data_IF_119143912438
#
_entry.id   IF_119143912438
#
_cell.length_a   1.000
_cell.length_b   1.000
_cell.length_c   1.000
_cell.angle_alpha   90.00
_cell.angle_beta   90.00
_cell.angle_gamma   90.00
#
_symmetry.space_group_name_H-M   'P 1'
#
loop_
_entity.id
_entity.type
_entity.pdbx_description
1 polymer ?
#
# COMPACT_ATOMS: atom_id res chain seq x y z
N UNK A 1 0.52 -22.23 -25.82
CA UNK A 1 1.84 -22.04 -25.76
C UNK A 1 2.09 -20.64 -26.39
N UNK A 2 1.97 -19.33 -25.76
CA UNK A 2 2.48 -17.76 -26.83
C UNK A 2 2.22 -16.98 -25.09
N UNK A 3 3.65 -16.77 -24.42
CA UNK A 3 3.73 -15.86 -23.34
C UNK A 3 2.89 -14.22 -24.37
N UNK A 4 2.07 -13.93 -23.69
CA UNK A 4 1.02 -12.76 -24.60
C UNK A 4 2.30 -11.51 -24.43
N UNK A 5 2.61 -10.80 -25.01
CA UNK A 5 3.51 -9.81 -25.22
C UNK A 5 3.33 -8.57 -23.88
N UNK A 6 2.19 -8.65 -23.95
CA UNK A 6 1.39 -7.86 -22.38
C UNK A 6 1.98 -8.38 -21.17
N UNK A 7 2.49 -9.52 -21.32
CA UNK A 7 2.98 -10.64 -19.68
C UNK A 7 4.13 -10.40 -19.45
N UNK A 8 5.18 -10.05 -20.81
CA UNK A 8 6.22 -9.79 -21.22
C UNK A 8 6.74 -8.57 -20.64
N UNK A 9 5.72 -7.43 -21.07
CA UNK A 9 6.27 -6.31 -20.62
C UNK A 9 5.59 -5.31 -19.39
N UNK A 10 4.83 -6.19 -18.40
CA UNK A 10 4.46 -6.38 -17.30
C UNK A 10 5.41 -7.12 -16.01
N UNK A 11 6.35 -7.96 -16.99
CA UNK A 11 7.12 -8.74 -15.93
C UNK A 11 8.15 -7.53 -16.19
N UNK A 12 8.74 -7.08 -17.15
CA UNK A 12 9.90 -6.22 -17.29
C UNK A 12 9.57 -4.71 -16.69
N UNK A 13 8.51 -4.45 -16.32
CA UNK A 13 8.32 -3.29 -15.63
C UNK A 13 8.57 -3.61 -14.10
N UNK A 14 8.15 -4.73 -13.48
CA UNK A 14 8.11 -5.65 -12.19
C UNK A 14 9.25 -5.51 -12.58
N UNK A 15 10.49 -5.99 -12.86
CA UNK A 15 11.83 -6.04 -12.68
C UNK A 15 12.61 -4.63 -12.35
N UNK A 16 12.05 -3.68 -13.41
CA UNK A 16 12.80 -2.62 -13.49
C UNK A 16 12.34 -1.70 -12.00
N UNK A 17 11.31 -1.87 -11.18
CA UNK A 17 10.89 -1.79 -10.10
C UNK A 17 11.65 -2.26 -8.61
N UNK A 18 12.60 -3.17 -9.12
CA UNK A 18 13.39 -3.95 -8.35
C UNK A 18 12.84 -3.75 -6.59
N UNK A 19 11.48 -4.97 -6.59
CA UNK A 19 10.80 -5.23 -5.27
C UNK A 19 11.87 -6.19 -4.36
N UNK A 20 13.02 -6.58 -4.76
CA UNK A 20 14.12 -7.42 -3.90
C UNK A 20 14.43 -5.88 -3.11
N UNK A 21 15.11 -5.14 -3.38
CA UNK A 21 15.33 -3.84 -2.57
C UNK A 21 14.66 -3.16 -1.94
N UNK A 22 13.39 -2.84 -2.52
CA UNK A 22 12.45 -2.62 -1.53
C UNK A 22 12.05 -3.55 -0.34
N UNK A 23 11.90 -4.73 -0.50
CA UNK A 23 11.59 -6.01 0.32
C UNK A 23 13.28 -5.74 1.67
N UNK A 24 14.25 -5.40 1.17
CA UNK A 24 15.81 -5.22 1.87
C UNK A 24 15.84 -4.30 2.42
N UNK A 25 15.14 -3.34 2.13
CA UNK A 25 15.08 -2.10 2.94
C UNK A 25 13.78 -2.04 4.29
N UNK A 26 12.95 -2.79 3.74
CA UNK A 26 11.29 -2.92 4.58
C UNK A 26 11.64 -3.47 6.04
N UNK A 27 12.74 -4.69 5.54
CA UNK A 27 12.71 -6.17 6.45
C UNK A 27 14.55 -6.55 6.32
N UNK A 28 15.19 -5.48 6.54
CA UNK A 28 16.92 -5.77 6.32
C UNK A 28 17.23 -6.97 7.93
N UNK A 29 16.83 -7.49 8.46
CA UNK A 29 16.74 -8.11 9.82
C UNK A 29 16.32 -9.33 10.05
N UNK A 30 15.38 -9.75 9.10
CA UNK A 30 14.77 -11.22 9.12
C UNK A 30 15.72 -12.14 8.57
N UNK A 31 15.59 -13.39 8.05
CA UNK A 31 15.67 -14.47 7.78
C UNK A 31 15.14 -14.94 6.24
N UNK A 32 16.26 -15.34 5.27
CA UNK A 32 15.88 -15.40 3.89
C UNK A 32 14.91 -15.90 3.32
N UNK A 33 14.01 -16.80 4.33
CA UNK A 33 12.39 -17.59 4.42
C UNK A 33 11.48 -16.61 4.44
N UNK A 34 11.51 -15.86 5.39
CA UNK A 34 10.96 -14.75 6.06
C UNK A 34 10.88 -13.40 4.82
N UNK A 35 12.16 -13.40 4.75
CA UNK A 35 12.26 -12.11 3.59
C UNK A 35 11.55 -12.35 2.23
N UNK A 36 11.84 -13.97 2.12
CA UNK A 36 10.92 -14.50 0.49
C UNK A 36 9.35 -14.04 0.81
N UNK A 37 9.16 -14.31 1.77
CA UNK A 37 7.52 -14.82 1.89
C UNK A 37 6.93 -13.79 1.74
N UNK A 38 7.73 -12.18 2.22
CA UNK A 38 7.47 -10.76 2.70
C UNK A 38 7.51 -9.71 1.16
N UNK A 39 8.39 -10.60 0.74
CA UNK A 39 8.73 -9.67 -0.37
C UNK A 39 7.57 -10.34 -1.48
N UNK A 40 7.11 -11.51 -1.53
CA UNK A 40 5.90 -11.91 -2.49
C UNK A 40 4.63 -11.53 -1.60
N UNK A 41 4.35 -11.10 -0.62
CA UNK A 41 3.27 -10.66 -0.16
C UNK A 41 2.72 -9.09 -0.18
N UNK A 42 4.18 -8.16 -0.45
CA UNK A 42 4.55 -6.69 -1.22
C UNK A 42 3.47 -6.77 -2.75
N UNK A 43 4.50 -7.94 -3.16
CA UNK A 43 4.39 -8.32 -4.58
C UNK A 43 2.87 -7.96 -5.37
N UNK A 44 2.52 -8.84 -4.58
CA UNK A 44 0.87 -9.62 -4.41
C UNK A 44 -0.16 -8.80 -4.05
N UNK A 45 0.35 -7.87 -3.16
CA UNK A 45 -0.16 -6.34 -2.62
C UNK A 45 -0.54 -5.30 -4.21
N UNK A 46 0.78 -4.99 -4.45
CA UNK A 46 1.01 -4.28 -5.86
C UNK A 46 -0.15 -5.02 -7.14
N UNK A 47 0.06 -6.06 -7.53
CA UNK A 47 -0.89 -6.74 -8.33
C UNK A 47 -1.97 -6.71 -8.38
N UNK A 48 -2.84 -6.78 -7.12
CA UNK A 48 -3.79 -6.97 -6.26
C UNK A 48 -4.72 -5.64 -6.62
N UNK A 49 -3.52 -4.98 -6.63
CA UNK A 49 -4.06 -3.19 -6.61
C UNK A 49 -4.74 -2.53 -7.65
N UNK A 50 -3.69 -2.90 -8.83
CA UNK A 50 -4.05 -2.67 -10.23
C UNK A 50 -4.86 -3.97 -11.06
N UNK A 51 -4.83 -5.08 -10.43
CA UNK A 51 -5.94 -5.79 -10.93
C UNK A 51 -7.72 -5.16 -10.61
N UNK A 52 -7.88 -4.81 -9.33
CA UNK A 52 -8.88 -4.09 -8.51
C UNK A 52 -9.51 -3.10 -9.30
N UNK A 53 -8.16 -2.28 -9.70
CA UNK A 53 -8.26 -0.66 -10.64
C UNK A 53 -8.90 -0.92 -12.04
N UNK A 54 -8.52 -1.89 -12.38
CA UNK A 54 -8.90 -2.51 -13.47
C UNK A 54 -10.56 -2.69 -14.15
N UNK A 55 -11.23 -3.34 -12.58
CA UNK A 55 -12.42 -3.78 -12.56
C UNK A 55 -13.10 -2.67 -12.03
N UNK A 56 -12.98 -1.51 -12.09
CA UNK A 56 -13.93 -0.30 -11.58
C UNK A 56 -15.23 0.22 -12.97
N UNK A 57 -14.32 0.23 -14.07
CA UNK A 57 -15.22 0.21 -15.19
C UNK A 57 -16.39 -0.69 -15.32
N UNK A 58 -16.47 -1.45 -14.88
CA UNK A 58 -17.33 -2.77 -15.50
C UNK A 58 -18.65 -2.26 -14.88
N UNK A 59 -19.55 -1.56 -15.87
CA UNK A 59 -20.97 -1.48 -15.61
C UNK A 59 -21.74 -1.89 -16.29
N UNK A 60 -21.44 -2.61 -17.17
CA UNK A 60 -22.35 -2.92 -18.46
C UNK A 60 -22.58 -4.69 -18.53
N UNK A 61 -22.11 -5.26 -17.78
CA UNK A 61 -21.56 -6.93 -17.83
C UNK A 61 -22.22 -7.88 -17.22
N UNK A 62 -22.37 -7.44 -15.94
CA UNK A 62 -23.26 -8.31 -14.53
C UNK A 62 -22.35 -7.52 -13.49
N UNK A 63 -24.00 -7.18 -12.46
CA UNK A 63 -23.72 -6.61 -11.17
C UNK A 63 -22.34 -6.51 -10.29
N UNK A 64 -21.42 -5.99 -10.56
CA UNK A 64 -20.17 -5.47 -9.65
C UNK A 64 -19.19 -5.97 -9.79
N UNK A 65 -18.04 -6.85 -10.81
CA UNK A 65 -17.01 -7.36 -10.81
C UNK A 65 -16.04 -6.71 -9.68
N UNK A 66 -16.07 -5.59 -9.52
CA UNK A 66 -14.77 -5.41 -8.20
C UNK A 66 -15.72 -6.16 -7.10
N UNK A 67 -17.20 -5.54 -6.84
CA UNK A 67 -17.15 -6.68 -5.66
C UNK A 67 -17.10 -7.80 -5.83
N UNK A 68 -17.13 -8.61 -6.98
CA UNK A 68 -16.74 -10.14 -6.84
C UNK A 68 -15.54 -10.57 -6.39
N UNK A 69 -14.48 -9.45 -6.93
CA UNK A 69 -13.51 -9.80 -6.87
C UNK A 69 -13.12 -9.63 -5.71
N UNK A 70 -13.68 -8.42 -4.58
CA UNK A 70 -13.10 -8.32 -3.21
C UNK A 70 -14.04 -9.79 -2.49
N UNK A 71 -14.89 -9.91 -2.77
CA UNK A 71 -15.50 -11.17 -1.98
C UNK A 71 -14.27 -12.26 -2.72
N UNK A 72 -14.53 -12.69 -3.39
CA UNK A 72 -13.23 -13.48 -3.39
C UNK A 72 -11.75 -13.52 -2.58
N UNK A 73 -10.95 -12.14 -3.20
CA UNK A 73 -10.16 -11.95 -1.86
C UNK A 73 -10.25 -12.22 -0.81
N UNK A 74 -11.10 -11.45 0.13
CA UNK A 74 -11.91 -11.90 1.24
C UNK A 74 -11.96 -13.36 2.05
N UNK A 75 -12.40 -14.38 0.73
CA UNK A 75 -12.91 -15.62 1.04
C UNK A 75 -11.75 -16.19 1.03
N UNK A 76 -10.51 -16.19 0.00
CA UNK A 76 -9.12 -16.79 -0.01
C UNK A 76 -8.34 -16.11 0.90
N UNK A 77 -8.20 -15.15 1.56
CA UNK A 77 -7.14 -14.73 2.71
C UNK A 77 -7.42 -15.66 3.82
N UNK A 78 -9.26 -15.34 4.40
CA UNK A 78 -9.71 -15.68 5.34
C UNK A 78 -9.22 -17.42 5.41
N UNK A 79 -9.66 -17.98 4.51
CA UNK A 79 -9.95 -19.23 4.50
C UNK A 79 -8.06 -19.93 4.62
N UNK A 80 -7.15 -19.19 3.78
CA UNK A 80 -5.41 -19.71 3.91
C UNK A 80 -5.07 -19.36 4.99
N UNK A 81 -5.63 -18.05 5.94
CA UNK A 81 -4.87 -17.58 7.04
C UNK A 81 -5.79 -18.94 8.16
N UNK A 82 -6.54 -19.33 7.88
CA UNK A 82 -6.97 -20.22 9.03
C UNK A 82 -8.10 -19.29 9.97
N UNK A 83 -8.84 -18.74 9.47
CA UNK A 83 -10.08 -17.95 10.46
C UNK A 83 -11.36 -18.69 9.95
N UNK A 84 -11.51 -19.21 8.90
CA UNK A 84 -12.88 -19.56 7.84
C UNK A 84 -12.62 -20.96 7.53
N UNK A 85 -13.46 -21.97 7.64
CA UNK A 85 -13.20 -23.31 7.44
C UNK A 85 -14.27 -23.69 5.56
N UNK A 86 -15.01 -22.30 5.45
CA UNK A 86 -15.79 -23.08 4.38
C UNK A 86 -15.30 -22.62 3.27
N UNK A 87 -16.03 -23.00 2.08
CA UNK A 87 -15.96 -23.26 0.56
C UNK A 87 -14.71 -23.20 -0.21
N UNK A 88 -14.02 -24.23 -0.37
CA UNK A 88 -13.07 -24.49 -1.12
C UNK A 88 -13.38 -23.90 -2.68
N UNK A 89 -14.72 -24.64 -2.99
CA UNK A 89 -15.33 -24.01 -4.31
C UNK A 89 -15.38 -22.79 -4.77
N UNK A 90 -15.55 -21.96 -3.74
CA UNK A 90 -15.23 -20.37 -4.02
C UNK A 90 -14.04 -20.08 -4.03
N UNK A 91 -12.73 -20.74 -3.85
CA UNK A 91 -11.02 -20.70 -4.27
C UNK A 91 -11.44 -21.11 -5.60
N UNK A 92 -11.59 -22.48 -6.31
CA UNK A 92 -11.25 -22.87 -7.16
C UNK A 92 -11.83 -22.27 -8.61
N UNK A 93 -13.41 -21.21 -8.15
CA UNK A 93 -13.58 -20.21 -8.96
C UNK A 93 -12.77 -18.60 -9.06
N UNK A 94 -11.80 -18.71 -7.87
CA UNK A 94 -11.62 -17.24 -7.61
C UNK A 94 -10.63 -16.64 -9.01
N UNK A 95 -10.41 -15.65 -8.99
CA UNK A 95 -9.41 -15.31 -10.25
C UNK A 95 -7.83 -15.65 -9.58
N UNK A 96 -6.95 -16.11 -11.05
CA UNK A 96 -5.83 -16.87 -10.55
C UNK A 96 -4.83 -15.70 -9.84
N UNK A 97 -4.82 -14.69 -9.82
CA UNK A 97 -3.79 -13.78 -8.97
C UNK A 97 -4.73 -13.81 -7.24
N UNK A 98 -6.01 -13.89 -7.15
CA UNK A 98 -6.21 -14.58 -5.74
C UNK A 98 -5.90 -15.45 -5.34
N UNK A 99 -6.21 -16.73 -6.17
CA UNK A 99 -5.22 -17.67 -5.34
C UNK A 99 -3.84 -17.47 -5.12
N UNK A 100 -3.13 -17.43 -5.87
CA UNK A 100 -1.79 -16.99 -5.41
C UNK A 100 -1.41 -16.50 -3.81
N UNK A 101 -2.58 -16.02 -3.28
CA UNK A 101 -2.85 -15.56 -1.67
C UNK A 101 -2.20 -16.69 -1.07
N UNK A 102 -3.03 -18.51 -1.70
CA UNK A 102 -3.55 -19.36 -0.31
C UNK A 102 -1.85 -19.65 -0.42
N UNK A 103 -0.77 -19.89 -0.72
CA UNK A 103 0.48 -19.86 0.02
C UNK A 103 0.74 -19.66 0.73
N UNK A 104 0.73 -17.69 0.49
CA UNK A 104 1.12 -17.03 1.44
C UNK A 104 0.46 -16.71 3.00
N UNK A 105 -0.71 -17.07 2.34
CA UNK A 105 -1.70 -16.85 3.33
C UNK A 105 -1.04 -18.50 4.55
N UNK A 106 -0.84 -19.43 3.75
CA UNK A 106 -0.56 -20.52 4.70
C UNK A 106 0.95 -20.35 5.41
N UNK A 107 1.86 -19.49 5.00
CA UNK A 107 2.70 -19.48 5.69
C UNK A 107 3.23 -18.28 6.51
N UNK A 108 1.96 -17.02 6.58
CA UNK A 108 1.35 -16.54 7.64
C UNK A 108 0.64 -17.05 8.84
N UNK A 109 0.10 -17.90 8.13
CA UNK A 109 -0.56 -18.64 9.64
C UNK A 109 0.30 -19.32 10.40
N UNK A 110 1.20 -20.00 9.49
CA UNK A 110 2.55 -21.22 10.49
C UNK A 110 3.15 -20.03 11.43
N UNK A 111 3.28 -19.02 11.04
CA UNK A 111 4.67 -18.17 12.19
C UNK A 111 3.37 -17.20 12.60
N UNK A 112 1.91 -16.61 12.72
CA UNK A 112 1.81 -16.01 13.87
C UNK A 112 0.42 -16.25 14.56
N UNK A 113 0.03 -15.68 15.63
CA UNK A 113 -0.91 -16.12 16.53
C UNK A 113 -2.45 -16.05 15.75
N UNK A 114 -3.51 -16.48 16.20
CA UNK A 114 -5.11 -16.41 15.98
C UNK A 114 -5.40 -15.14 16.17
N UNK A 115 -5.14 -14.20 17.15
CA UNK A 115 -5.18 -12.87 17.62
C UNK A 115 -4.55 -12.00 16.26
N UNK A 116 -3.66 -12.21 15.57
CA UNK A 116 -3.16 -11.38 14.83
C UNK A 116 -3.56 -11.68 13.10
N UNK A 117 -3.56 -12.96 13.20
CA UNK A 117 -4.62 -13.58 11.99
C UNK A 117 -6.04 -12.73 11.87
N UNK A 118 -7.02 -12.84 12.79
CA UNK A 118 -8.01 -12.33 13.48
C UNK A 118 -7.95 -10.55 12.89
N UNK A 119 -6.71 -10.22 13.57
CA UNK A 119 -6.62 -8.37 12.88
C UNK A 119 -5.69 -8.66 11.80
N UNK A 120 -5.75 -9.21 11.02
CA UNK A 120 -5.18 -9.44 9.67
C UNK A 120 -6.06 -8.93 8.50
N UNK A 121 -7.15 -10.12 9.21
CA UNK A 121 -8.62 -10.00 8.79
C UNK A 121 -9.87 -8.60 8.97
N UNK A 122 -9.29 -8.04 9.92
CA UNK A 122 -9.77 -6.76 10.16
C UNK A 122 -9.19 -5.81 9.49
N UNK A 123 -8.08 -5.52 8.97
CA UNK A 123 -7.33 -4.76 8.42
C UNK A 123 -7.32 -4.86 6.74
N UNK A 124 -7.55 -6.34 6.28
CA UNK A 124 -8.09 -6.36 4.80
C UNK A 124 -9.57 -6.14 4.89
N UNK A 125 -10.45 -6.44 5.57
CA UNK A 125 -11.69 -5.71 5.41
C UNK A 125 -12.00 -4.23 5.56
N UNK A 126 -11.05 -3.13 5.95
CA UNK A 126 -11.12 -1.78 5.86
C UNK A 126 -10.57 -1.83 4.29
N UNK A 127 -9.38 -2.53 4.16
CA UNK A 127 -8.59 -1.90 2.58
C UNK A 127 -10.11 -2.34 1.68
N UNK A 128 -10.31 -3.46 1.92
CA UNK A 128 -11.80 -3.56 0.55
C UNK A 128 -12.47 -2.68 0.76
N UNK A 129 -13.35 -1.97 1.96
CA UNK A 129 -14.45 -1.29 1.98
C UNK A 129 -13.54 0.13 1.28
N UNK A 130 -12.56 0.16 1.87
CA UNK A 130 -12.11 1.71 1.40
C UNK A 130 -11.85 1.79 0.27
N UNK A 131 -11.31 0.60 -0.40
CA UNK A 131 -11.28 0.55 -1.97
C UNK A 131 -12.41 0.58 -2.70
N UNK A 132 -13.75 0.26 -2.42
CA UNK A 132 -14.98 0.88 -2.09
C UNK A 132 -15.36 2.09 -2.63
N UNK A 133 -14.72 2.61 -1.56
CA UNK A 133 -15.01 4.10 -1.82
C UNK A 133 -14.41 4.71 -2.86
N UNK A 134 -13.12 3.97 -2.96
CA UNK A 134 -12.20 4.61 -4.16
C UNK A 134 -12.79 4.83 -5.38
N UNK A 135 -13.59 3.18 -5.38
CA UNK A 135 -14.42 3.19 -6.82
C UNK A 135 -15.80 3.90 -7.01
N UNK A 136 -15.87 4.54 -6.38
CA UNK A 136 -17.79 4.98 -6.16
C UNK A 136 -16.84 6.43 -7.09
N UNK A 137 -15.78 7.54 -6.44
CA UNK A 137 -15.69 8.14 -6.72
C UNK A 137 -14.71 8.39 -8.48
N UNK A 138 -13.98 6.80 -8.95
CA UNK A 138 -13.83 6.92 -10.18
C UNK A 138 -14.64 6.28 -11.03
N UNK A 139 -16.24 5.62 -10.63
CA UNK A 139 -17.21 4.94 -11.30
C UNK A 139 -18.29 6.56 -11.75
N UNK A 140 -18.15 7.50 -10.73
CA UNK A 140 -18.88 8.62 -10.69
C UNK A 140 -18.46 9.71 -11.30
N UNK A 141 -16.86 9.55 -11.69
CA UNK A 141 -16.33 10.49 -12.56
C UNK A 141 -16.40 12.00 -11.71
N UNK A 142 -16.24 11.50 -10.30
CA UNK A 142 -16.13 12.73 -9.29
C UNK A 142 -15.01 12.67 -8.68
N UNK A 143 -14.74 14.03 -8.23
CA UNK A 143 -13.70 14.02 -7.18
C UNK A 143 -13.77 14.41 -5.97
N UNK A 144 -13.50 14.04 -5.05
CA UNK A 144 -13.45 13.81 -3.90
C UNK A 144 -12.87 15.35 -3.27
N UNK A 145 -13.45 15.66 -1.92
CA UNK A 145 -12.70 16.56 -0.88
C UNK A 145 -11.73 15.93 -0.30
N UNK A 146 -10.76 16.46 -0.11
CA UNK A 146 -9.31 16.21 0.35
C UNK A 146 -9.48 15.67 2.21
N UNK A 147 -10.94 16.25 2.48
CA UNK A 147 -11.21 15.37 3.72
C UNK A 147 -11.88 13.79 3.28
N UNK A 148 -12.51 13.79 2.35
CA UNK A 148 -13.31 12.80 1.51
C UNK A 148 -11.57 11.38 0.95
N UNK A 149 -10.79 12.02 0.69
CA UNK A 149 -9.96 11.52 -0.05
C UNK A 149 -9.42 11.01 1.28
N UNK A 150 -8.97 11.22 1.97
CA UNK A 150 -8.41 10.81 3.78
C UNK A 150 -9.25 9.49 4.29
N UNK A 151 -10.44 9.82 4.11
CA UNK A 151 -11.01 8.53 4.69
C UNK A 151 -10.95 7.30 3.61
N UNK A 152 -10.52 6.87 2.58
CA UNK A 152 -10.28 5.54 1.71
C UNK A 152 -8.71 5.46 1.43
N UNK A 153 -8.28 6.69 1.21
CA UNK A 153 -6.02 6.70 0.75
C UNK A 153 -6.07 6.11 1.60
N UNK A 154 -5.40 5.97 2.94
CA UNK A 154 -4.49 4.90 3.78
C UNK A 154 -5.60 3.86 3.86
N UNK A 155 -6.47 3.31 3.51
CA UNK A 155 -6.69 1.97 3.19
C UNK A 155 -6.01 1.71 1.55
N UNK A 156 -6.61 2.14 0.94
CA UNK A 156 -5.74 1.75 -0.80
C UNK A 156 -4.54 1.88 -0.94
N UNK A 157 -3.69 2.28 -0.23
CA UNK A 157 -2.17 1.84 -0.39
C UNK A 157 -1.82 0.34 0.37
N UNK A 158 -2.67 0.21 1.01
CA UNK A 158 -2.80 -1.18 1.22
C UNK A 158 -1.51 -1.54 2.42
N UNK A 159 -1.12 -0.54 2.98
CA UNK A 159 -0.20 -0.34 4.53
C UNK A 159 -0.93 -0.99 5.37
N UNK A 160 -2.40 -0.91 5.86
CA UNK A 160 -2.87 -1.95 6.77
C UNK A 160 -3.03 -3.40 7.03
N UNK A 161 -2.30 -3.87 6.14
CA UNK A 161 -1.98 -5.16 5.89
C UNK A 161 -1.10 -5.46 6.57
N UNK A 162 0.12 -4.80 6.51
CA UNK A 162 1.19 -4.92 6.98
C UNK A 162 1.44 -4.88 8.48
N UNK A 163 0.33 -4.21 9.32
CA UNK A 163 0.06 -3.45 10.65
C UNK A 163 0.64 -4.91 11.53
N UNK A 164 -0.33 -5.78 10.95
CA UNK A 164 -0.15 -6.98 12.12
C UNK A 164 0.90 -8.14 11.69
N UNK A 165 1.10 -7.91 10.40
CA UNK A 165 2.39 -8.66 9.77
C UNK A 165 3.30 -8.28 10.06
N UNK A 166 3.87 -6.95 10.73
CA UNK A 166 4.91 -6.56 11.31
C UNK A 166 5.71 -7.56 12.19
N UNK A 167 4.88 -8.45 13.08
CA UNK A 167 5.17 -9.88 13.83
C UNK A 167 5.81 -10.72 13.40
N UNK A 168 5.98 -10.80 12.02
CA UNK A 168 6.77 -11.51 10.89
C UNK A 168 8.48 -10.66 10.80
N UNK A 169 8.65 -9.52 10.86
CA UNK A 169 9.69 -9.00 11.11
C UNK A 169 10.49 -8.69 12.18
N UNK A 170 9.75 -8.59 13.74
CA UNK A 170 10.45 -8.91 14.84
C UNK A 170 10.54 -10.16 15.46
N UNK A 171 9.94 -10.84 14.96
CA UNK A 171 9.86 -12.00 15.74
C UNK A 171 9.05 -11.68 17.13
N UNK A 172 8.37 -10.96 17.02
CA UNK A 172 7.71 -10.75 18.49
C UNK A 172 6.29 -10.68 18.43
N UNK A 173 5.13 -10.76 18.79
CA UNK A 173 3.78 -10.64 19.27
C UNK A 173 3.21 -9.53 19.62
N UNK A 174 2.88 -8.41 19.65
CA UNK A 174 2.26 -7.37 20.85
C UNK A 174 0.92 -8.15 20.85
N UNK A 175 0.70 -8.17 21.92
CA UNK A 175 -0.91 -8.78 22.42
C UNK A 175 -2.34 -7.91 22.22
N UNK A 176 -3.03 -8.45 21.97
CA UNK A 176 -4.38 -7.40 21.22
C UNK A 176 -4.52 -6.05 21.91
N UNK A 177 -4.19 -5.92 23.35
CA UNK A 177 -4.56 -4.33 23.56
C UNK A 177 -3.36 -4.09 23.15
N UNK A 178 -2.38 -3.92 23.30
CA UNK A 178 -1.04 -3.26 22.88
C UNK A 178 -1.21 -3.21 21.20
N UNK A 179 -1.89 -3.91 20.49
CA UNK A 179 -1.75 -3.62 19.41
C UNK A 179 -2.92 -2.40 18.49
N UNK A 180 -3.91 -2.86 19.84
CA UNK A 180 -5.18 -1.59 19.81
C UNK A 180 -4.50 0.17 20.55
N UNK A 181 -3.43 -0.44 21.09
CA UNK A 181 -3.16 0.67 21.93
C UNK A 181 -2.85 2.43 21.27
N UNK A 182 -3.68 3.19 21.73
CA UNK A 182 -4.28 4.35 20.74
C UNK A 182 -3.02 5.24 20.60
N UNK A 183 -1.69 5.05 21.23
CA UNK A 183 -0.27 5.21 20.93
C UNK A 183 0.07 4.74 19.27
N UNK A 184 -0.02 3.77 19.63
CA UNK A 184 1.10 2.99 18.43
C UNK A 184 -0.16 2.94 16.79
N UNK A 185 -1.44 2.87 17.27
CA UNK A 185 -2.38 3.33 15.89
C UNK A 185 -1.95 4.30 15.33
N UNK A 186 -1.78 5.69 16.24
CA UNK A 186 -1.81 7.32 15.87
C UNK A 186 -0.17 7.52 15.50
N UNK A 187 0.62 6.32 15.63
CA UNK A 187 2.11 6.31 15.09
C UNK A 187 1.84 5.82 13.89
N UNK A 188 1.47 4.80 13.60
CA UNK A 188 0.72 3.88 12.67
C UNK A 188 0.28 4.51 11.52
N UNK A 189 -0.74 5.31 11.74
CA UNK A 189 -1.45 6.41 10.69
C UNK A 189 -0.38 7.01 10.11
N UNK A 190 0.45 7.76 11.16
CA UNK A 190 1.53 8.80 10.32
C UNK A 190 2.14 8.03 9.34
N UNK A 191 3.14 6.73 9.93
CA UNK A 191 3.63 5.94 8.76
C UNK A 191 3.25 6.25 7.48
N UNK A 192 2.08 5.34 7.75
CA UNK A 192 1.04 4.79 6.61
C UNK A 192 0.78 5.95 5.86
N UNK A 193 0.54 7.84 6.24
CA UNK A 193 0.19 8.76 5.44
C UNK A 193 1.47 9.19 4.90
N UNK A 194 2.87 9.03 5.38
CA UNK A 194 3.92 9.60 4.42
C UNK A 194 4.12 8.70 3.64
N UNK A 195 3.94 7.54 3.88
CA UNK A 195 4.07 6.55 2.37
C UNK A 195 3.09 6.53 1.16
N UNK A 196 1.54 7.14 1.78
CA UNK A 196 0.74 7.63 0.89
C UNK A 196 1.20 8.50 0.23
N UNK A 197 1.49 9.73 0.77
CA UNK A 197 2.03 11.26 0.15
C UNK A 197 3.00 11.19 -1.28
N UNK A 198 3.85 10.69 -0.32
CA UNK A 198 5.31 10.21 -0.82
C UNK A 198 4.75 9.77 -2.31
N UNK A 199 4.21 8.47 -2.27
CA UNK A 199 3.44 7.79 -3.25
C UNK A 199 2.94 9.20 -3.96
N UNK A 200 2.14 9.68 -3.74
CA UNK A 200 1.33 10.77 -4.40
C UNK A 200 2.15 11.62 -5.37
N UNK A 201 3.12 12.54 -4.35
CA UNK A 201 4.05 13.09 -5.00
C UNK A 201 4.69 12.49 -6.15
N UNK A 202 5.30 11.72 -5.68
CA UNK A 202 6.64 10.20 -6.64
C UNK A 202 5.44 9.88 -7.96
N UNK A 203 4.14 9.82 -7.79
CA UNK A 203 3.11 8.98 -8.85
C UNK A 203 2.75 10.05 -10.07
N UNK A 204 2.44 11.48 -9.36
CA UNK A 204 1.54 12.16 -10.05
C UNK A 204 2.00 12.80 -11.64
N UNK A 205 3.42 12.54 -12.01
CA UNK A 205 3.38 12.40 -13.48
C UNK A 205 3.06 11.10 -14.20
N UNK A 206 3.00 10.07 -13.73
CA UNK A 206 2.55 8.70 -14.41
C UNK A 206 1.29 9.15 -14.41
N UNK A 207 0.68 9.46 -13.41
CA UNK A 207 -0.91 9.46 -12.88
C UNK A 207 -1.60 10.34 -13.95
N UNK A 208 -0.78 11.58 -14.06
CA UNK A 208 -1.57 12.51 -15.59
C UNK A 208 -1.65 11.65 -16.41
N UNK A 209 -0.69 11.00 -17.07
CA UNK A 209 0.08 10.27 -18.34
C UNK A 209 -1.37 9.15 -18.44
N UNK A 210 -1.88 8.81 -17.46
CA UNK A 210 -2.72 7.71 -17.21
C UNK A 210 -4.15 8.53 -17.11
N UNK A 211 -4.46 9.56 -16.44
CA UNK A 211 -5.96 9.91 -16.20
C UNK A 211 -5.90 10.04 -15.47
N UNK A 212 -5.41 9.55 -14.17
CA UNK A 212 -5.50 8.74 -12.60
C UNK A 212 -5.86 9.54 -11.97
N UNK A 213 -6.94 10.66 -11.22
CA UNK A 213 -7.35 12.05 -10.84
C UNK A 213 -7.66 11.64 -9.65
N UNK A 214 -7.42 10.54 -8.58
CA UNK A 214 -7.38 10.30 -7.26
C UNK A 214 -5.88 10.40 -6.45
N UNK A 215 -5.19 11.67 -6.62
CA UNK A 215 -3.90 11.66 -5.65
C UNK A 215 -4.29 13.15 -5.40
N UNK A 216 -3.04 13.43 -4.08
CA UNK A 216 -3.34 14.67 -3.04
C UNK A 216 -2.95 15.84 -4.38
N UNK A 217 -2.18 15.77 -4.71
CA UNK A 217 -1.76 16.76 -5.53
C UNK A 217 -2.71 17.12 -6.38
N UNK A 218 -3.39 16.28 -7.44
CA UNK A 218 -4.35 16.23 -8.03
C UNK A 218 -5.35 17.92 -7.74
N UNK A 219 -5.73 17.18 -6.26
CA UNK A 219 -7.11 17.44 -5.36
C UNK A 219 -6.66 18.95 -4.81
N UNK A 220 -5.40 19.13 -4.12
CA UNK A 220 -5.16 20.68 -3.76
C UNK A 220 -4.76 21.33 -5.12
N UNK A 221 -4.17 21.02 -6.35
CA UNK A 221 -3.83 21.85 -7.57
C UNK A 221 -5.79 22.59 -7.68
N UNK A 222 -6.43 21.50 -7.80
CA UNK A 222 -8.21 21.89 -8.23
C UNK A 222 -8.44 23.03 -6.95
N UNK A 223 -8.10 23.16 -5.98
CA UNK A 223 -8.37 24.13 -5.50
C UNK A 223 -7.36 25.44 -5.43
N UNK A 224 -5.99 25.49 -5.86
CA UNK A 224 -5.31 26.49 -5.86
C UNK A 224 -4.80 27.14 -7.07
N UNK A 225 -5.51 26.23 -8.12
CA UNK A 225 -5.15 26.99 -9.62
C UNK A 225 -3.79 26.67 -10.09
N UNK A 226 -2.80 26.33 -9.28
CA UNK A 226 -1.70 26.29 -9.56
C UNK A 226 -0.61 25.35 -8.82
N UNK A 227 0.19 24.72 -9.66
CA UNK A 227 0.78 23.00 -9.62
C UNK A 227 1.94 23.28 -8.61
N UNK A 228 3.06 24.31 -8.40
CA UNK A 228 3.95 24.26 -7.97
C UNK A 228 4.03 24.61 -6.40
N UNK A 229 2.44 25.65 -6.08
CA UNK A 229 1.74 26.00 -5.04
C UNK A 229 0.79 24.61 -4.45
N UNK A 230 0.26 23.76 -5.35
CA UNK A 230 0.10 22.39 -4.92
C UNK A 230 1.03 21.51 -4.53
N UNK A 231 1.96 20.96 -5.18
CA UNK A 231 3.03 20.45 -4.64
C UNK A 231 3.92 20.80 -3.38
N UNK A 232 4.19 22.54 -3.51
CA UNK A 232 4.63 22.76 -2.23
C UNK A 232 3.99 22.67 -1.03
N UNK A 233 2.40 22.78 -0.97
CA UNK A 233 1.27 22.08 0.20
C UNK A 233 1.12 20.54 0.48
N UNK A 234 1.21 19.98 -1.13
CA UNK A 234 1.16 18.37 -0.86
C UNK A 234 3.03 17.89 0.34
N UNK A 235 3.92 18.63 0.04
CA UNK A 235 5.09 18.37 0.80
C UNK A 235 5.05 19.07 2.29
N UNK A 236 4.60 20.05 2.05
CA UNK A 236 4.07 20.61 3.73
C UNK A 236 3.38 19.54 4.45
N UNK A 237 2.34 19.44 4.15
CA UNK A 237 1.11 17.84 4.61
C UNK A 237 2.34 16.83 5.00
N UNK A 238 3.40 16.43 3.93
CA UNK A 238 4.11 15.22 4.31
C UNK A 238 5.45 15.52 5.04
N UNK A 239 5.60 17.12 5.74
CA UNK A 239 6.75 17.42 6.53
C UNK A 239 5.87 17.21 8.38
N UNK A 240 4.63 17.74 7.95
CA UNK A 240 4.09 17.84 9.08
C UNK A 240 3.32 16.50 9.78
N UNK A 241 3.43 15.68 8.69
CA UNK A 241 2.99 14.16 9.31
C UNK A 241 4.50 13.43 9.76
N UNK A 242 5.42 13.81 8.88
CA UNK A 242 7.20 13.17 9.72
C UNK A 242 7.34 13.73 10.96
N UNK A 243 7.09 15.36 11.18
CA UNK A 243 7.03 15.89 12.76
C UNK A 243 6.09 15.07 13.47
N UNK A 244 5.18 15.09 12.86
CA UNK A 244 3.80 14.52 14.28
C UNK A 244 4.71 12.75 14.63
N UNK A 245 4.70 12.27 13.53
CA UNK A 245 5.33 11.25 13.83
C UNK A 245 6.60 10.41 14.58
N UNK A 246 7.63 11.45 14.48
CA UNK A 246 8.51 11.84 15.07
C UNK A 246 8.15 12.38 16.86
N UNK A 247 7.14 12.96 17.05
CA UNK A 247 7.03 13.45 18.51
C UNK A 247 5.93 12.58 19.17
N UNK A 248 5.43 11.31 18.14
CA UNK A 248 4.75 10.56 18.87
C UNK A 248 5.42 8.96 19.19
N UNK A 249 6.54 8.79 18.36
CA UNK A 249 7.67 8.01 18.58
C UNK A 249 8.37 8.21 19.86
N UNK A 250 8.69 9.66 20.37
CA UNK A 250 9.28 10.65 21.91
C UNK A 250 8.34 9.65 22.83
N UNK A 251 6.80 9.61 22.40
CA UNK A 251 6.24 9.70 23.55
C UNK A 251 6.03 7.66 23.66
N UNK A 252 5.89 7.29 22.59
CA UNK A 252 6.16 5.75 22.60
C UNK A 252 7.19 4.84 23.01
N UNK A 253 8.30 5.50 23.08
CA UNK A 253 9.93 5.06 23.74
C UNK A 253 9.69 5.26 24.93
N UNK A 254 8.65 6.44 25.33
CA UNK A 254 9.35 7.05 26.86
C UNK A 254 7.97 6.31 27.95
N UNK A 255 7.10 5.75 27.62
CA UNK A 255 5.33 5.31 27.61
C UNK A 255 5.80 3.46 27.79
N UNK A 256 6.07 2.93 26.48
CA UNK A 256 6.06 1.50 26.33
C UNK A 256 7.21 0.59 26.72
N UNK A 257 7.17 -0.59 26.34
CA UNK A 257 8.09 -1.59 26.96
C UNK A 257 8.97 -1.51 25.39
N UNK A 258 10.35 -2.62 25.66
CA UNK A 258 11.57 -2.36 24.65
C UNK A 258 10.89 -3.27 23.52
N UNK A 259 10.29 -4.02 23.71
CA UNK A 259 9.42 -4.90 22.43
C UNK A 259 8.08 -4.20 21.81
N UNK A 260 7.47 -3.14 21.72
CA UNK A 260 7.10 -2.29 21.33
C UNK A 260 7.78 -1.70 20.90
N UNK A 261 9.39 -1.25 20.82
CA UNK A 261 10.38 -0.37 20.09
C UNK A 261 10.46 -1.16 19.14
N UNK A 262 10.59 -2.23 18.70
CA UNK A 262 10.91 -3.44 17.62
C UNK A 262 9.57 -2.67 16.85
N UNK A 263 8.22 -3.14 16.78
CA UNK A 263 7.44 -2.52 15.76
C UNK A 263 8.16 -0.81 15.50
N UNK A 264 7.90 0.02 16.04
CA UNK A 264 8.27 1.60 15.81
C UNK A 264 9.61 1.54 14.68
N UNK A 265 10.32 0.45 15.27
CA UNK A 265 11.65 0.32 14.36
C UNK A 265 11.56 -0.04 12.59
N UNK A 266 10.66 -1.06 13.08
CA UNK A 266 10.16 -1.78 11.94
C UNK A 266 9.17 -0.99 10.82
N UNK A 267 8.54 -0.16 11.36
CA UNK A 267 7.60 1.08 10.62
C UNK A 267 8.47 2.40 10.48
N UNK A 268 9.08 2.15 11.01
CA UNK A 268 10.30 3.55 10.42
C UNK A 268 11.41 2.68 9.07
N UNK A 269 11.59 1.71 9.13
CA UNK A 269 11.84 0.72 7.68
C UNK A 269 10.62 1.43 6.49
N UNK A 270 9.11 0.92 7.22
CA UNK A 270 8.92 1.04 5.67
C UNK A 270 8.71 2.47 4.89
N UNK A 271 8.62 3.57 6.12
CA UNK A 271 8.59 5.16 5.80
C UNK A 271 9.75 5.07 4.75
N UNK A 272 10.93 4.57 5.42
CA UNK A 272 12.41 5.27 4.94
C UNK A 272 12.53 4.39 4.25
N UNK A 273 12.45 3.34 3.77
CA UNK A 273 12.48 2.05 2.52
C UNK A 273 11.77 2.45 1.90
N UNK A 274 10.35 2.73 2.04
CA UNK A 274 9.80 3.03 0.85
C UNK A 274 10.03 4.61 -0.25
N UNK A 275 10.33 5.67 0.79
CA UNK A 275 11.13 6.50 -0.21
C UNK A 275 12.32 6.51 -0.90
N UNK A 276 13.45 5.51 -0.04
CA UNK A 276 14.65 5.20 -0.83
C UNK A 276 14.32 4.54 -2.00
N UNK A 277 13.80 3.56 -1.88
CA UNK A 277 13.26 2.95 -2.83
C UNK A 277 12.62 3.87 -4.35
N UNK A 278 11.35 4.63 -4.02
CA UNK A 278 11.13 5.00 -4.87
C UNK A 278 11.98 6.12 -5.52
N UNK A 279 13.21 6.80 -5.14
CA UNK A 279 13.61 7.91 -5.83
C UNK A 279 15.28 6.59 -6.76
N UNK A 280 15.53 5.73 -6.42
CA UNK A 280 16.77 4.88 -6.86
C UNK A 280 16.28 4.28 -7.97
N UNK A 281 14.79 3.55 -7.84
CA UNK A 281 14.64 2.70 -8.96
C UNK A 281 13.57 3.04 -9.99
N UNK A 282 13.20 2.89 -10.98
CA UNK A 282 12.68 2.83 -12.15
C UNK A 282 11.24 3.05 -12.19
N UNK A 283 10.62 2.78 -10.87
CA UNK A 283 9.17 2.97 -10.57
C UNK A 283 8.08 4.24 -11.26
N UNK A 284 9.19 5.17 -10.97
CA UNK A 284 8.29 6.35 -10.76
C UNK A 284 9.20 7.07 -12.02
N UNK A 285 10.00 6.49 -12.71
CA UNK A 285 10.93 6.53 -13.94
C UNK A 285 11.25 8.34 -13.65
N UNK A 286 12.26 8.73 -12.21
CA UNK A 286 12.87 9.88 -12.14
C UNK A 286 14.10 10.04 -11.88
N UNK A 287 15.19 9.39 -13.11
CA UNK A 287 16.20 9.83 -12.72
C UNK A 287 16.89 10.19 -13.97
N UNK A 288 15.83 10.65 -15.41
CA UNK A 288 16.15 11.52 -16.05
C UNK A 288 15.98 13.38 -15.72
N UNK A 289 14.81 13.18 -14.50
CA UNK A 289 14.71 14.74 -13.87
C UNK A 289 15.89 15.02 -12.29
N UNK A 290 16.57 13.89 -12.34
CA UNK A 290 17.56 14.58 -11.15
C UNK A 290 18.78 15.36 -11.71
N UNK A 291 18.60 16.37 -10.60
CA UNK A 291 20.08 17.36 -10.65
C UNK A 291 21.43 17.21 -10.02
N UNK A 292 21.94 17.63 -10.21
CA UNK A 292 23.65 17.44 -9.61
C UNK A 292 23.20 17.91 -8.08
N UNK A 293 22.74 18.45 -7.77
CA UNK A 293 22.05 19.17 -6.43
C UNK A 293 21.37 18.55 -5.47
N UNK A 294 20.79 17.52 -6.38
CA UNK A 294 19.83 16.47 -5.71
C UNK A 294 17.90 17.06 -5.79
N UNK A 295 17.92 17.58 -6.61
CA UNK A 295 16.59 18.10 -6.85
C UNK A 295 16.20 17.64 -7.57
N UNK A 296 14.55 17.79 -8.34
CA UNK A 296 14.08 17.24 -9.55
C UNK A 296 13.04 18.11 -9.91
N UNK A 297 13.66 18.30 -11.48
CA UNK A 297 12.91 19.47 -12.29
C UNK A 297 11.89 18.56 -13.51
N UNK A 298 10.36 18.28 -12.97
CA UNK A 298 9.69 17.49 -13.84
C UNK A 298 9.00 18.48 -14.58
N UNK A 299 9.54 18.22 -16.06
CA UNK A 299 8.47 19.25 -16.90
C UNK A 299 6.92 18.65 -17.00
N UNK A 300 6.36 18.86 -17.25
CA UNK A 300 4.47 18.09 -17.76
C UNK A 300 3.97 18.21 -19.07
N UNK A 301 4.96 19.06 -19.72
CA UNK A 301 4.48 19.98 -21.32
C UNK A 301 4.71 18.77 -22.24
N UNK A 302 5.35 17.53 -21.89
CA UNK A 302 5.27 16.59 -22.35
C UNK A 302 4.16 15.56 -22.76
N UNK A 303 3.61 15.66 -21.74
CA UNK A 303 2.70 14.94 -21.16
C UNK A 303 0.94 15.25 -21.78
N UNK A 304 1.03 16.27 -21.98
CA UNK A 304 -0.22 16.94 -23.77
C UNK A 304 0.01 16.93 -24.75
N UNK A 305 1.11 16.54 -25.39
CA UNK A 305 1.60 16.70 -27.09
C UNK A 305 0.44 15.52 -27.97
#
# INVERSE_FOLDING_TARGET
>A
MYPDQKSEKVVEKLRQSDFALLACLWWPHVDLNTLRLLSCLALWYLLWDDELESRYPDVEGNGNAAETFRMYTRAAISMSIGISEENRKTLEDAPHLVQLFCPLGSGIKSRISEDNRVLLLQMIDKILEDSKKEQHFVVTERLPSIEQFWEFRTGTNLMEALYPITSLTTEIELLPNEMRHPLLRAYWEQINKIIAITNDILSFKKEIEKKETLNLVFLIYFELGNLQDAIDSTVKILVEAVDESRRLKAKVLALTEEHIHRFIEAWDFYAIGFLHWSLVTARYGLNPFLQEDGTFIVSLSECFS
#
